data_IF_433914521455
#
_entry.id   IF_433914521455
#
_cell.length_a   1.000
_cell.length_b   1.000
_cell.length_c   1.000
_cell.angle_alpha   90.00
_cell.angle_beta   90.00
_cell.angle_gamma   90.00
#
_symmetry.space_group_name_H-M   'P 1'
#
loop_
_entity.id
_entity.type
_entity.pdbx_description
1 polymer ?
#
# COMPACT_ATOMS: atom_id res chain seq x y z
N UNK A 1 -24.03 25.10 -18.07
CA UNK A 1 -23.68 24.28 -18.12
C UNK A 1 -22.54 23.28 -17.92
N UNK A 2 -22.32 22.99 -16.79
CA UNK A 2 -21.64 21.94 -16.10
C UNK A 2 -23.19 20.55 -15.94
N UNK A 3 -24.06 21.28 -15.56
CA UNK A 3 -25.23 20.78 -15.17
C UNK A 3 -25.75 19.98 -16.54
N UNK A 4 -26.17 20.90 -17.52
CA UNK A 4 -26.57 20.62 -18.82
C UNK A 4 -25.75 19.18 -19.43
N UNK A 5 -24.87 19.59 -19.82
CA UNK A 5 -23.79 18.74 -20.24
C UNK A 5 -24.23 17.29 -19.24
N UNK A 6 -24.15 17.29 -17.88
CA UNK A 6 -24.30 15.98 -17.39
C UNK A 6 -25.59 15.74 -17.66
N UNK A 7 -26.64 16.53 -17.30
CA UNK A 7 -28.66 15.95 -17.78
C UNK A 7 -27.59 15.16 -18.97
N UNK A 8 -27.22 15.76 -20.65
CA UNK A 8 -27.32 15.52 -21.71
C UNK A 8 -26.73 13.84 -21.62
N UNK A 9 -25.63 13.69 -20.73
CA UNK A 9 -25.01 12.24 -20.50
C UNK A 9 -25.77 11.26 -19.90
N UNK A 10 -26.68 11.84 -18.77
CA UNK A 10 -27.84 10.74 -18.54
C UNK A 10 -28.46 10.58 -18.99
N UNK A 11 -29.73 11.40 -20.40
CA UNK A 11 -30.36 10.87 -20.81
C UNK A 11 -29.11 9.94 -22.04
N UNK A 12 -28.70 10.05 -22.14
CA UNK A 12 -27.85 9.06 -23.15
C UNK A 12 -27.41 7.17 -22.63
N UNK A 13 -27.25 7.83 -21.33
CA UNK A 13 -26.88 6.46 -20.56
C UNK A 13 -28.11 5.89 -20.26
N UNK A 14 -29.39 6.65 -19.74
CA UNK A 14 -30.65 5.71 -19.45
C UNK A 14 -31.00 5.43 -21.04
N UNK A 15 -30.80 5.86 -21.76
CA UNK A 15 -31.56 5.02 -23.34
C UNK A 15 -30.71 3.69 -23.32
N UNK A 16 -29.52 3.26 -22.86
CA UNK A 16 -29.04 1.75 -22.51
C UNK A 16 -29.17 1.24 -21.58
N UNK A 17 -29.83 1.84 -20.96
CA UNK A 17 -30.71 1.04 -19.44
C UNK A 17 -29.53 1.34 -18.48
N UNK A 18 -28.56 1.90 -18.57
CA UNK A 18 -27.73 2.59 -17.19
C UNK A 18 -28.49 4.11 -16.63
N UNK A 19 -29.08 3.97 -15.31
CA UNK A 19 -28.74 4.69 -14.19
C UNK A 19 -27.70 5.37 -13.81
N UNK A 20 -27.38 6.21 -14.06
CA UNK A 20 -25.73 7.00 -13.69
C UNK A 20 -26.21 7.44 -12.26
N UNK A 21 -27.23 7.95 -11.85
CA UNK A 21 -27.53 8.23 -10.02
C UNK A 21 -27.15 7.10 -9.00
N UNK A 22 -27.57 6.13 -9.91
CA UNK A 22 -27.34 4.98 -8.73
C UNK A 22 -25.98 4.57 -8.99
N UNK A 23 -25.45 4.24 -10.26
CA UNK A 23 -23.68 4.15 -10.47
C UNK A 23 -23.01 4.66 -9.58
N UNK A 24 -23.49 6.23 -9.21
CA UNK A 24 -22.54 7.30 -8.60
C UNK A 24 -22.47 7.26 -7.09
N UNK A 25 -23.99 7.03 -6.54
CA UNK A 25 -24.26 6.88 -5.31
C UNK A 25 -23.83 5.03 -4.69
N UNK A 26 -23.37 4.53 -5.41
CA UNK A 26 -22.92 3.01 -5.15
C UNK A 26 -21.20 3.54 -5.11
N UNK A 27 -20.74 4.21 -6.17
CA UNK A 27 -19.14 4.91 -5.79
C UNK A 27 -18.93 5.74 -5.05
N UNK A 28 -19.34 6.52 -4.51
CA UNK A 28 -19.44 7.83 -3.01
C UNK A 28 -19.53 6.27 -1.98
N UNK A 29 -20.02 5.49 -1.95
CA UNK A 29 -19.32 4.37 -1.20
C UNK A 29 -18.32 3.46 -1.02
N UNK A 30 -17.49 2.94 -2.29
CA UNK A 30 -16.40 2.58 -2.29
C UNK A 30 -15.41 3.26 -1.85
N UNK A 31 -14.43 2.71 -0.71
CA UNK A 31 -13.57 3.47 -0.04
C UNK A 31 -12.12 3.26 -0.74
N UNK A 32 -11.90 4.28 -1.19
CA UNK A 32 -10.40 4.26 -1.59
C UNK A 32 -8.91 4.84 -0.90
N UNK A 33 -7.89 3.97 -0.40
CA UNK A 33 -7.35 4.32 0.71
C UNK A 33 -5.66 5.08 -0.49
N UNK A 34 -5.60 6.17 0.27
CA UNK A 34 -4.79 6.73 -0.13
C UNK A 34 -3.03 6.81 0.72
N UNK A 35 -2.15 6.86 -0.21
CA UNK A 35 -0.60 6.72 0.39
C UNK A 35 -0.44 8.02 0.80
N UNK A 36 -0.08 8.25 2.71
CA UNK A 36 0.26 9.39 3.11
C UNK A 36 1.63 10.21 2.50
N UNK A 37 2.43 9.38 1.79
CA UNK A 37 3.76 9.64 1.00
C UNK A 37 3.87 10.99 0.14
N UNK A 38 2.58 10.72 -0.42
CA UNK A 38 2.20 11.42 -2.12
C UNK A 38 2.52 13.04 -1.19
N UNK A 39 2.59 13.36 -0.10
CA UNK A 39 3.01 14.64 0.30
C UNK A 39 4.11 15.22 0.68
N UNK A 40 4.86 14.00 0.86
CA UNK A 40 6.28 14.21 1.88
C UNK A 40 7.42 13.50 1.36
N UNK A 41 7.51 13.12 0.09
CA UNK A 41 8.40 12.59 -1.03
C UNK A 41 9.01 11.38 -0.30
N UNK A 42 8.36 10.15 0.55
CA UNK A 42 8.09 8.95 1.13
C UNK A 42 9.15 9.45 1.82
N UNK A 43 9.79 10.17 3.08
CA UNK A 43 10.51 10.40 3.78
C UNK A 43 10.12 9.81 5.42
N UNK A 44 9.40 10.43 5.45
CA UNK A 44 8.48 10.03 6.92
C UNK A 44 9.01 10.74 7.82
N UNK A 45 9.10 10.74 9.07
CA UNK A 45 9.29 11.34 10.40
C UNK A 45 9.83 10.50 11.66
N UNK A 46 9.92 9.07 10.90
CA UNK A 46 10.92 8.38 12.02
C UNK A 46 12.61 8.45 12.60
N UNK A 47 12.89 8.26 11.04
CA UNK A 47 14.06 8.93 10.84
C UNK A 47 15.08 9.82 10.14
N UNK A 48 16.25 10.17 9.88
CA UNK A 48 16.76 11.18 9.26
C UNK A 48 17.57 10.43 8.17
N UNK A 49 17.36 9.08 8.11
CA UNK A 49 18.71 8.53 6.98
C UNK A 49 17.90 8.50 5.95
N UNK A 50 18.93 7.98 4.96
CA UNK A 50 18.96 8.52 3.15
C UNK A 50 17.45 6.86 2.70
N UNK A 51 16.99 7.48 1.76
CA UNK A 51 15.72 6.40 1.05
C UNK A 51 16.87 5.49 0.73
N UNK A 52 16.65 4.27 0.68
CA UNK A 52 16.73 2.81 -0.10
C UNK A 52 16.18 1.97 -0.38
N UNK A 53 16.44 0.84 -1.27
CA UNK A 53 14.94 -0.18 -1.76
C UNK A 53 15.16 0.30 -3.07
N UNK A 54 15.78 1.03 -3.52
CA UNK A 54 14.83 1.54 -5.18
C UNK A 54 13.97 3.15 -4.71
N UNK A 55 13.67 3.53 -3.64
CA UNK A 55 12.89 4.34 -3.48
C UNK A 55 13.93 5.78 -3.46
N UNK A 56 14.74 5.90 -3.74
CA UNK A 56 15.32 6.78 -3.85
C UNK A 56 15.16 7.60 -4.94
N UNK A 57 14.65 7.32 -5.87
CA UNK A 57 13.89 7.69 -6.94
C UNK A 57 12.97 8.60 -7.44
N UNK A 58 12.48 9.03 -5.92
CA UNK A 58 11.39 9.34 -5.76
C UNK A 58 11.46 10.96 -5.94
N UNK A 59 12.56 11.91 -6.06
CA UNK A 59 12.75 13.26 -6.48
C UNK A 59 12.58 14.04 -4.54
N UNK A 60 12.95 15.17 -5.17
CA UNK A 60 13.09 16.47 -4.03
C UNK A 60 13.01 17.46 -4.07
N UNK A 61 11.65 18.13 -4.21
CA UNK A 61 11.04 18.74 -4.44
C UNK A 61 10.87 20.19 -3.40
N UNK A 62 10.95 21.51 -3.18
CA UNK A 62 10.57 22.02 -2.34
C UNK A 62 9.32 22.53 -2.04
N UNK A 63 8.97 22.56 -0.97
CA UNK A 63 7.64 22.39 0.04
C UNK A 63 7.05 21.09 0.22
N UNK A 64 7.55 20.13 0.16
CA UNK A 64 6.81 19.06 0.81
C UNK A 64 6.96 19.00 2.45
N UNK A 65 6.07 18.24 2.63
CA UNK A 65 5.87 18.33 3.78
C UNK A 65 7.12 17.47 5.17
N UNK A 66 7.44 17.94 5.75
CA UNK A 66 8.43 17.66 6.47
C UNK A 66 8.11 17.51 8.56
N UNK A 67 6.72 17.49 8.35
CA UNK A 67 6.00 17.29 9.58
C UNK A 67 4.94 16.95 9.38
N UNK A 68 4.98 16.08 10.27
CA UNK A 68 2.69 15.47 10.64
C UNK A 68 2.38 16.36 10.70
N UNK A 69 1.97 17.25 10.84
CA UNK A 69 1.09 18.47 10.63
C UNK A 69 1.11 19.35 9.20
N UNK A 70 1.96 19.31 8.95
CA UNK A 70 2.31 19.90 7.48
C UNK A 70 1.31 18.93 6.46
N UNK A 71 1.90 17.37 6.79
CA UNK A 71 1.53 16.42 5.75
C UNK A 71 -0.32 16.28 6.12
N UNK A 72 -0.90 16.31 7.20
CA UNK A 72 -2.23 16.19 7.99
C UNK A 72 -2.87 17.50 7.36
N UNK A 73 -2.18 19.05 6.89
CA UNK A 73 -2.73 20.31 6.41
C UNK A 73 -2.57 19.81 5.08
N UNK A 74 -1.52 19.06 4.42
CA UNK A 74 -1.89 18.98 2.44
C UNK A 74 -3.33 18.14 2.30
N UNK A 75 -3.30 16.64 3.22
CA UNK A 75 -4.22 15.65 2.98
C UNK A 75 -5.55 16.48 3.59
N UNK A 76 -5.58 16.85 4.61
CA UNK A 76 -6.78 18.14 4.65
C UNK A 76 -7.67 18.76 3.18
N UNK A 77 -6.54 19.26 2.72
CA UNK A 77 -6.68 19.74 1.04
C UNK A 77 -7.20 19.15 0.18
N UNK A 78 -6.68 18.11 0.17
CA UNK A 78 -7.14 16.74 -1.15
C UNK A 78 -8.61 16.12 -0.50
N UNK A 79 -8.54 16.35 0.72
CA UNK A 79 -10.05 15.76 1.35
C UNK A 79 -11.12 16.73 1.01
N UNK A 80 -10.76 18.07 0.72
CA UNK A 80 -11.80 19.08 0.33
C UNK A 80 -12.06 19.04 -0.91
N UNK A 81 -11.15 18.50 -2.02
CA UNK A 81 -11.48 18.62 -3.54
C UNK A 81 -11.80 17.31 -4.18
N UNK A 82 -11.56 15.84 -3.28
CA UNK A 82 -11.59 14.55 -4.00
C UNK A 82 -12.85 13.87 -2.96
N UNK A 83 -14.21 13.64 -3.84
CA UNK A 83 -15.50 13.22 -3.44
C UNK A 83 -15.29 12.00 -3.17
N UNK A 84 -16.26 11.14 -2.43
CA UNK A 84 -15.98 9.29 -2.24
C UNK A 84 -15.80 9.49 -1.04
N UNK A 85 -15.64 7.95 -0.32
CA UNK A 85 -15.03 7.72 0.88
C UNK A 85 -13.36 7.47 0.70
N UNK A 86 -12.48 7.70 1.95
CA UNK A 86 -11.68 7.54 1.66
C UNK A 86 -10.94 6.49 3.17
N UNK A 87 -9.89 6.14 2.48
CA UNK A 87 -9.02 5.58 3.70
C UNK A 87 -7.52 6.55 3.64
N UNK A 88 -6.83 6.32 4.57
CA UNK A 88 -5.40 7.21 4.79
C UNK A 88 -4.55 5.34 5.00
N UNK A 89 -3.65 5.41 4.16
CA UNK A 89 -2.82 4.41 3.77
C UNK A 89 -1.10 5.08 4.91
N UNK A 90 -1.10 4.70 6.11
CA UNK A 90 0.03 5.04 6.64
C UNK A 90 1.47 4.11 6.36
N UNK A 91 2.05 4.87 6.79
CA UNK A 91 3.33 4.30 6.39
C UNK A 91 4.36 3.60 8.02
N UNK A 92 4.97 2.94 8.71
CA UNK A 92 5.39 2.93 9.86
C UNK A 92 6.75 3.87 9.96
N UNK A 93 6.99 5.00 9.01
CA UNK A 93 8.06 5.84 9.03
C UNK A 93 7.43 6.78 8.85
N UNK A 94 5.94 7.15 9.45
CA UNK A 94 5.39 8.57 9.86
C UNK A 94 4.35 8.47 11.52
N UNK A 95 5.26 7.36 12.35
CA UNK A 95 5.44 7.17 13.60
C UNK A 95 5.61 8.98 14.19
N UNK A 96 4.83 9.34 14.96
CA UNK A 96 5.44 10.44 15.91
C UNK A 96 6.23 9.71 16.92
N UNK A 97 7.30 9.96 16.89
CA UNK A 97 8.38 8.71 18.00
C UNK A 97 8.61 10.50 19.21
N UNK A 98 8.28 10.18 19.90
CA UNK A 98 8.90 11.59 21.44
C UNK A 98 10.16 10.88 22.25
N UNK A 99 9.81 9.77 22.86
CA UNK A 99 10.75 8.53 23.57
C UNK A 99 12.00 8.11 22.73
N UNK A 100 12.28 8.20 21.37
CA UNK A 100 13.71 7.56 20.96
C UNK A 100 13.85 5.87 20.92
N UNK A 101 12.09 5.70 20.53
CA UNK A 101 11.65 4.29 20.26
C UNK A 101 12.20 3.97 18.78
N UNK A 102 12.77 2.90 18.31
CA UNK A 102 13.47 2.19 17.19
C UNK A 102 12.23 1.56 16.29
N UNK A 103 12.04 1.20 15.30
CA UNK A 103 10.81 0.91 14.43
C UNK A 103 10.55 -0.41 15.00
N UNK A 104 11.62 -1.65 15.37
CA UNK A 104 11.33 -2.36 16.41
C UNK A 104 10.45 -2.07 18.36
N UNK A 105 10.65 -1.21 18.37
CA UNK A 105 9.67 -0.93 19.41
C UNK A 105 8.65 0.36 19.27
N UNK A 106 8.06 0.45 18.01
CA UNK A 106 7.00 1.05 17.91
C UNK A 106 5.71 0.94 18.19
N UNK A 107 4.73 1.73 18.93
CA UNK A 107 3.71 1.43 19.41
C UNK A 107 2.47 2.34 18.91
N UNK A 108 0.84 2.07 19.40
CA UNK A 108 0.15 2.40 18.86
C UNK A 108 0.25 3.89 19.50
N UNK A 109 0.41 4.11 20.78
CA UNK A 109 0.40 5.51 20.97
C UNK A 109 1.15 6.39 20.04
N UNK A 110 2.31 6.05 19.60
CA UNK A 110 2.88 7.11 17.94
C UNK A 110 2.42 7.02 17.14
N UNK A 111 0.79 6.53 16.90
CA UNK A 111 0.14 6.86 15.95
C UNK A 111 -1.48 7.50 16.47
N UNK A 112 -1.64 7.81 17.67
CA UNK A 112 -2.71 8.01 18.11
C UNK A 112 -3.00 9.77 17.82
N UNK A 113 -2.39 11.04 17.20
CA UNK A 113 -2.25 11.91 16.39
C UNK A 113 -2.79 11.65 15.22
N UNK A 114 -2.48 10.64 14.72
CA UNK A 114 -3.16 10.01 13.17
C UNK A 114 -4.47 9.11 13.63
N UNK A 115 -4.85 8.72 14.40
CA UNK A 115 -6.31 7.86 14.36
C UNK A 115 -6.61 9.29 14.77
N UNK A 116 -6.52 11.10 15.81
CA UNK A 116 -7.48 11.52 15.41
C UNK A 116 -7.78 12.64 14.47
N UNK A 117 -7.01 12.39 13.59
CA UNK A 117 -6.94 12.94 12.45
C UNK A 117 -8.19 11.81 11.65
N UNK A 118 -7.45 10.98 11.49
CA UNK A 118 -8.19 10.02 10.76
C UNK A 118 -10.34 9.87 11.19
N UNK A 119 -10.73 9.98 12.47
CA UNK A 119 -11.80 10.03 13.05
C UNK A 119 -12.45 11.45 12.53
N UNK A 120 -11.87 12.61 12.50
CA UNK A 120 -12.14 13.65 12.27
C UNK A 120 -12.73 13.92 10.60
N UNK A 121 -12.40 13.07 10.29
CA UNK A 121 -12.47 13.02 8.62
C UNK A 121 -13.39 11.60 8.43
N UNK A 122 -14.11 11.54 9.49
CA UNK A 122 -14.92 9.58 8.94
C UNK A 122 -14.01 8.45 8.58
N UNK A 123 -12.39 8.60 8.10
CA UNK A 123 -11.90 7.36 7.79
C UNK A 123 -11.01 6.58 8.70
N UNK A 124 -11.22 5.70 7.67
CA UNK A 124 -10.06 4.12 8.74
C UNK A 124 -8.83 4.43 7.94
N UNK A 125 -7.78 3.58 8.82
CA UNK A 125 -6.29 3.85 8.03
C UNK A 125 -6.05 2.26 8.05
N UNK A 126 -5.23 2.30 6.75
CA UNK A 126 -4.54 0.97 6.39
C UNK A 126 -2.93 1.18 6.46
N UNK A 127 -2.20 0.18 6.19
CA UNK A 127 -0.82 0.44 7.49
C UNK A 127 0.03 -0.24 5.89
N UNK A 128 1.08 0.16 5.88
CA UNK A 128 2.70 -0.39 5.48
C UNK A 128 3.69 -0.31 6.78
N UNK A 129 4.17 -1.81 6.84
CA UNK A 129 5.49 -1.01 7.95
C UNK A 129 6.60 -0.62 7.08
N UNK A 130 6.93 -0.81 6.39
CA UNK A 130 7.83 -0.11 5.43
C UNK A 130 9.05 -0.43 5.97
N UNK A 131 9.50 -1.38 5.47
CA UNK A 131 10.60 -2.99 5.32
C UNK A 131 11.82 -2.34 5.07
N UNK A 132 11.52 -0.73 4.33
CA UNK A 132 12.90 0.21 3.76
C UNK A 132 13.62 1.16 4.85
N UNK A 133 14.22 2.30 4.11
CA UNK A 133 14.78 3.50 4.48
C UNK A 133 15.38 3.37 5.84
N UNK A 134 16.11 2.07 6.31
CA UNK A 134 16.87 2.53 7.30
C UNK A 134 17.91 1.38 7.71
N UNK A 135 18.42 2.15 8.99
CA UNK A 135 20.15 1.29 9.07
C UNK A 135 20.17 -0.03 9.35
N UNK A 136 19.01 -0.44 9.32
CA UNK A 136 18.80 -1.84 9.57
C UNK A 136 18.40 -2.63 8.67
N UNK A 137 18.47 -2.12 7.70
CA UNK A 137 18.93 -2.80 5.94
C UNK A 137 20.13 -2.85 5.58
N UNK A 138 20.55 -4.19 5.79
CA UNK A 138 21.43 -4.35 5.65
C UNK A 138 21.67 -5.03 3.99
N UNK A 139 23.03 -4.81 3.16
CA UNK A 139 23.12 -5.30 1.73
C UNK A 139 21.73 -5.26 1.34
N UNK A 140 20.86 -4.23 0.75
CA UNK A 140 20.02 -4.71 0.62
C UNK A 140 18.44 -5.52 1.07
N UNK A 141 18.92 -6.38 2.45
CA UNK A 141 17.89 -7.47 2.61
C UNK A 141 17.43 -6.95 4.50
N UNK A 142 16.22 -7.31 4.19
CA UNK A 142 15.58 -7.09 5.85
C UNK A 142 15.19 -8.42 6.01
N UNK A 143 13.66 -8.83 5.94
CA UNK A 143 12.69 -10.04 6.38
C UNK A 143 13.79 -11.74 5.84
N UNK A 144 14.64 -11.22 4.53
CA UNK A 144 15.46 -12.42 4.19
C UNK A 144 17.02 -12.46 4.22
N UNK A 145 17.69 -11.78 5.24
CA UNK A 145 19.25 -11.15 5.44
C UNK A 145 19.32 -12.55 6.17
N UNK A 146 20.72 -13.12 5.91
CA UNK A 146 21.58 -13.87 6.34
C UNK A 146 21.84 -13.40 7.94
N UNK A 147 21.89 -12.45 7.98
CA UNK A 147 21.98 -11.85 9.37
C UNK A 147 20.74 -12.34 10.51
N UNK A 148 21.11 -12.65 11.64
CA UNK A 148 19.85 -12.97 12.57
C UNK A 148 19.41 -11.99 13.33
N UNK A 149 20.48 -10.82 13.23
CA UNK A 149 19.77 -9.77 14.45
C UNK A 149 19.19 -8.61 13.21
N UNK A 150 19.61 -8.73 11.89
CA UNK A 150 18.50 -7.65 11.29
C UNK A 150 17.29 -8.40 10.78
N UNK A 151 17.25 -9.63 10.90
CA UNK A 151 15.93 -10.80 11.03
C UNK A 151 14.90 -10.16 11.94
N UNK A 152 15.79 -10.66 13.24
CA UNK A 152 15.01 -10.80 14.11
C UNK A 152 14.28 -9.19 14.62
N UNK A 153 15.00 -7.67 14.40
CA UNK A 153 14.64 -6.75 14.13
C UNK A 153 13.63 -6.37 13.31
N UNK A 154 13.06 -6.93 11.85
CA UNK A 154 12.15 -6.52 11.22
C UNK A 154 11.11 -7.64 11.32
N UNK A 155 11.11 -8.78 12.26
CA UNK A 155 10.20 -9.80 12.42
C UNK A 155 9.85 -9.09 13.70
N UNK A 156 10.46 -8.83 14.95
CA UNK A 156 9.91 -7.89 15.81
C UNK A 156 8.87 -6.82 14.93
N UNK A 157 9.43 -5.98 14.30
CA UNK A 157 8.84 -4.68 13.97
C UNK A 157 7.63 -5.35 13.43
N UNK A 158 7.59 -6.35 12.21
CA UNK A 158 6.23 -6.63 12.18
C UNK A 158 5.47 -7.14 12.66
N UNK A 159 5.88 -7.66 13.92
CA UNK A 159 4.88 -7.76 15.01
C UNK A 159 3.97 -6.36 15.66
N UNK A 160 4.77 -5.59 15.50
CA UNK A 160 4.46 -4.28 16.60
C UNK A 160 3.49 -4.09 14.99
N UNK A 161 3.23 -3.85 14.11
CA UNK A 161 2.96 -3.06 13.11
C UNK A 161 1.26 -4.03 12.81
N UNK A 162 1.49 -5.51 13.16
CA UNK A 162 -0.13 -6.17 12.99
C UNK A 162 -0.79 -5.36 14.50
N UNK A 163 -0.16 -5.48 15.47
CA UNK A 163 -0.74 -4.61 16.96
C UNK A 163 -1.53 -3.16 16.63
N UNK A 164 0.16 -2.58 16.03
CA UNK A 164 -0.75 -1.01 15.37
C UNK A 164 -1.79 -1.55 14.36
N UNK A 165 -2.29 -2.36 13.27
CA UNK A 165 -3.28 -2.35 12.37
C UNK A 165 -4.52 -2.49 13.47
N UNK A 166 -4.63 -3.41 14.32
CA UNK A 166 -5.55 -3.73 15.13
C UNK A 166 -5.98 -2.66 16.06
N UNK A 167 -5.23 -1.79 16.52
CA UNK A 167 -5.32 -0.88 17.21
C UNK A 167 -5.97 0.38 16.46
N UNK A 168 -5.99 0.66 14.97
CA UNK A 168 -6.39 1.31 13.77
C UNK A 168 -7.81 0.66 13.98
N UNK A 169 -8.18 -0.28 13.46
CA UNK A 169 -9.24 -0.77 13.27
C UNK A 169 -10.35 -0.23 14.56
N UNK A 170 -9.42 -0.85 15.75
CA UNK A 170 -10.61 -1.00 16.87
C UNK A 170 -11.00 1.08 17.05
N UNK A 171 -10.32 1.76 16.69
CA UNK A 171 -10.40 3.40 17.16
C UNK A 171 -11.04 3.96 16.54
N UNK A 172 -10.86 3.56 14.53
CA UNK A 172 -11.59 3.96 13.79
C UNK A 172 -12.88 3.50 12.96
N UNK A 173 -13.85 2.00 13.96
CA UNK A 173 -14.76 1.17 13.59
C UNK A 173 -14.15 0.65 12.21
N UNK A 174 -13.11 0.75 11.00
CA UNK A 174 -13.50 0.18 10.26
C UNK A 174 -12.06 -0.86 10.13
N UNK A 175 -12.21 -1.64 9.38
CA UNK A 175 -11.35 -2.91 8.81
C UNK A 175 -9.64 -2.03 8.61
N UNK A 176 -8.48 -2.49 8.83
CA UNK A 176 -7.35 -2.39 8.54
C UNK A 176 -6.22 -3.42 7.83
N UNK A 177 -6.38 -2.66 6.11
CA UNK A 177 -4.85 -3.59 5.10
C UNK A 177 -4.11 -3.33 5.65
N UNK A 178 -3.45 -4.45 5.85
CA UNK A 178 -1.37 -4.41 6.72
C UNK A 178 -0.79 -4.64 5.37
N UNK A 179 -0.12 -4.06 4.51
CA UNK A 179 0.50 -4.24 3.48
C UNK A 179 2.17 -5.12 3.82
N UNK A 180 2.48 -6.07 4.03
CA UNK A 180 3.83 -6.88 4.04
C UNK A 180 4.09 -6.23 2.24
N UNK A 181 5.16 -5.64 2.19
CA UNK A 181 6.44 -5.22 1.30
C UNK A 181 7.61 -5.20 1.58
N UNK A 182 8.32 -5.77 0.54
CA UNK A 182 9.99 -5.78 0.83
C UNK A 182 10.80 -5.83 -0.18
N UNK A 183 11.90 -5.11 0.26
CA UNK A 183 12.88 -4.60 -1.09
C UNK A 183 13.69 -5.67 -1.58
N UNK A 184 14.03 -6.57 -0.67
CA UNK A 184 14.83 -7.23 -0.52
C UNK A 184 15.14 -8.32 -2.18
N UNK A 185 16.63 -8.32 -2.91
CA UNK A 185 16.80 -8.98 -3.88
C UNK A 185 18.38 -8.48 -3.78
N UNK A 186 18.41 -8.97 -5.38
CA UNK A 186 19.80 -8.92 -5.73
C UNK A 186 20.18 -8.03 -7.02
N UNK A 187 21.22 -6.87 -6.98
CA UNK A 187 21.58 -6.57 -8.47
C UNK A 187 21.69 -7.61 -9.36
N UNK A 188 22.87 -8.34 -9.41
CA UNK A 188 23.07 -9.65 -9.99
C UNK A 188 22.58 -10.25 -9.73
N UNK A 189 22.98 -11.91 -10.68
CA UNK A 189 21.85 -13.27 -9.86
C UNK A 189 22.89 -13.54 -9.43
N UNK A 190 22.25 -14.24 -7.73
CA UNK A 190 23.04 -15.09 -6.48
C UNK A 190 23.15 -16.13 -7.00
N UNK A 191 24.44 -16.56 -6.42
CA UNK A 191 24.44 -17.97 -6.44
C UNK A 191 23.27 -18.94 -5.55
N UNK A 192 22.50 -18.61 -5.07
CA UNK A 192 21.44 -19.20 -3.81
C UNK A 192 20.22 -18.13 -3.94
N UNK A 193 19.53 -18.87 -4.66
CA UNK A 193 18.20 -18.28 -4.87
C UNK A 193 16.82 -18.71 -3.70
N UNK A 194 16.94 -19.87 -3.03
CA UNK A 194 16.50 -20.78 -2.07
C UNK A 194 16.25 -20.32 -1.14
N UNK A 195 17.63 -19.66 -0.87
CA UNK A 195 18.12 -19.54 1.05
C UNK A 195 17.44 -18.17 1.35
N UNK A 196 17.85 -16.88 0.71
CA UNK A 196 16.81 -16.00 0.85
C UNK A 196 15.13 -16.02 1.03
N UNK A 197 14.78 -16.76 0.27
CA UNK A 197 13.00 -16.86 0.27
C UNK A 197 12.76 -18.09 0.64
N UNK A 198 13.63 -18.84 1.35
CA UNK A 198 13.75 -19.70 3.07
C UNK A 198 13.35 -18.97 4.14
N UNK A 199 14.51 -18.13 4.46
CA UNK A 199 14.36 -17.12 5.69
C UNK A 199 13.45 -15.85 5.28
N UNK A 200 12.86 -15.55 4.14
CA UNK A 200 11.88 -14.63 4.19
C UNK A 200 10.53 -15.25 4.59
N UNK A 201 10.25 -16.57 4.51
CA UNK A 201 9.44 -17.67 4.83
C UNK A 201 8.82 -17.82 6.18
N UNK A 202 10.25 -18.02 7.02
CA UNK A 202 10.67 -18.65 8.13
C UNK A 202 10.21 -16.92 8.75
N UNK A 203 10.21 -15.80 8.36
CA UNK A 203 10.43 -14.59 8.60
C UNK A 203 8.69 -14.49 9.08
N UNK A 204 7.93 -14.54 8.34
CA UNK A 204 6.66 -14.15 7.62
C UNK A 204 5.93 -15.11 8.69
N UNK A 205 6.53 -16.43 8.79
CA UNK A 205 5.30 -17.70 9.37
C UNK A 205 5.66 -16.99 10.89
N UNK A 206 6.99 -16.25 11.67
CA UNK A 206 6.79 -15.66 12.93
C UNK A 206 6.05 -14.99 12.88
N UNK A 207 6.50 -13.01 12.23
CA UNK A 207 5.62 -12.39 12.08
C UNK A 207 4.04 -12.43 12.33
N UNK A 208 3.18 -13.69 11.79
CA UNK A 208 1.93 -13.89 11.57
C UNK A 208 1.51 -15.37 12.68
N UNK A 209 2.87 -15.90 13.43
CA UNK A 209 3.07 -16.15 14.45
C UNK A 209 1.79 -15.25 15.91
N UNK A 210 1.49 -13.90 15.56
CA UNK A 210 1.35 -13.17 16.65
C UNK A 210 -0.21 -13.25 16.25
N UNK A 211 -1.39 -13.75 17.24
CA UNK A 211 -3.11 -13.70 17.34
C UNK A 211 -3.16 -11.79 16.82
N UNK A 212 -4.33 -12.00 16.51
CA UNK A 212 -4.69 -11.10 15.69
C UNK A 212 -6.66 -11.32 15.23
N UNK A 213 -7.00 -10.22 15.06
CA UNK A 213 -8.55 -10.41 15.16
C UNK A 213 -9.00 -10.18 12.90
N UNK A 214 -8.70 -11.39 12.59
CA UNK A 214 -8.53 -11.39 10.85
C UNK A 214 -10.18 -11.06 10.42
N UNK A 215 -11.09 -10.31 10.95
CA UNK A 215 -12.10 -9.75 10.52
C UNK A 215 -11.55 -8.24 10.53
N UNK A 216 -10.94 -7.70 10.97
CA UNK A 216 -10.63 -6.33 11.51
C UNK A 216 -9.73 -6.01 11.15
N UNK A 217 -7.92 -6.64 10.75
CA UNK A 217 -6.41 -6.65 10.38
C UNK A 217 -6.74 -8.21 8.84
N UNK A 218 -6.76 -6.92 7.84
CA UNK A 218 -6.13 -7.96 6.60
C UNK A 218 -4.89 -8.14 6.62
N UNK A 219 -4.15 -8.94 6.63
CA UNK A 219 -2.76 -8.77 6.26
C UNK A 219 -2.16 -9.78 5.27
N UNK A 220 -1.99 -8.47 4.15
CA UNK A 220 -1.36 -8.63 3.08
C UNK A 220 0.27 -9.14 2.73
N UNK A 221 0.15 -9.92 1.64
CA UNK A 221 1.76 -9.42 0.68
C UNK A 221 1.89 -9.08 -0.34
N UNK A 222 2.33 -8.37 -0.73
CA UNK A 222 2.56 -7.91 -1.91
C UNK A 222 4.00 -8.22 -2.39
N UNK A 223 4.24 -8.47 -4.15
CA UNK A 223 4.68 -8.91 -5.03
C UNK A 223 6.08 -8.03 -5.52
N UNK A 224 7.14 -7.92 -5.04
CA UNK A 224 8.28 -7.26 -6.24
C UNK A 224 8.57 -7.91 -7.43
N UNK A 225 8.64 -6.47 -8.19
CA UNK A 225 9.13 -7.34 -9.58
C UNK A 225 10.63 -6.30 -9.61
N UNK A 226 11.55 -6.48 -10.65
CA UNK A 226 12.56 -6.13 -11.28
C UNK A 226 12.77 -4.20 -10.60
N UNK A 227 13.41 -3.84 -10.11
CA UNK A 227 13.70 -2.12 -9.89
C UNK A 227 14.93 -1.82 -9.57
N UNK A 228 15.13 -0.57 -9.48
CA UNK A 228 17.01 -0.66 -9.30
C UNK A 228 17.19 -1.23 -8.06
N UNK A 229 18.21 -1.83 -8.38
CA UNK A 229 19.08 -2.80 -6.87
C UNK A 229 18.50 -3.90 -6.93
N UNK A 230 17.66 -4.35 -7.57
CA UNK A 230 16.85 -5.61 -7.47
C UNK A 230 16.76 -6.50 -9.22
N UNK A 231 17.70 -5.98 -10.63
CA UNK A 231 17.66 -6.09 -11.40
C UNK A 231 17.49 -7.83 -12.10
N UNK A 232 17.97 -8.38 -10.88
CA UNK A 232 18.34 -9.83 -10.98
C UNK A 232 17.60 -11.05 -10.72
N UNK A 233 17.02 -10.72 -9.62
CA UNK A 233 16.53 -10.83 -8.49
C UNK A 233 15.62 -10.03 -7.59
N UNK A 234 14.47 -10.19 -7.31
CA UNK A 234 13.38 -10.04 -5.81
C UNK A 234 13.59 -11.46 -5.28
N UNK A 235 13.26 -11.59 -3.81
CA UNK A 235 13.00 -12.57 -2.81
C UNK A 235 11.70 -12.31 -2.86
N UNK A 236 10.96 -11.47 -2.97
CA UNK A 236 9.32 -11.31 -2.83
C UNK A 236 8.34 -11.41 -4.41
N UNK A 237 9.18 -12.21 -5.22
CA UNK A 237 8.80 -12.81 -6.17
C UNK A 237 7.12 -12.73 -6.19
N UNK A 238 6.19 -12.88 -7.22
CA UNK A 238 5.09 -13.09 -7.72
C UNK A 238 4.70 -14.05 -6.75
N UNK A 239 5.40 -15.28 -7.54
CA UNK A 239 5.16 -16.83 -7.69
C UNK A 239 5.25 -17.24 -6.05
N UNK A 240 6.47 -16.13 -5.22
CA UNK A 240 6.22 -16.59 -4.11
C UNK A 240 5.61 -15.77 -3.09
N UNK A 241 5.06 -14.80 -3.42
CA UNK A 241 4.00 -14.30 -2.60
C UNK A 241 2.32 -14.82 -2.43
N UNK A 242 2.32 -15.28 -3.89
CA UNK A 242 0.94 -15.91 -4.03
C UNK A 242 1.02 -17.00 -3.54
N UNK A 243 1.70 -18.19 -3.72
CA UNK A 243 2.03 -19.24 -3.04
C UNK A 243 2.13 -19.02 -1.40
N UNK A 244 2.31 -18.50 -0.85
CA UNK A 244 2.71 -18.37 0.29
C UNK A 244 1.38 -18.22 0.81
N UNK A 245 0.36 -16.33 0.08
CA UNK A 245 -0.70 -15.81 0.97
C UNK A 245 -1.44 -17.38 0.39
N UNK A 246 -1.62 -18.47 -0.49
CA UNK A 246 -2.68 -19.43 -0.88
C UNK A 246 -2.57 -20.38 0.25
N UNK A 247 -0.88 -20.64 1.54
CA UNK A 247 -0.76 -21.54 1.98
C UNK A 247 -1.32 -20.76 3.63
N UNK A 248 -0.91 -19.44 3.71
CA UNK A 248 -1.11 -19.09 5.09
C UNK A 248 -2.74 -18.05 5.12
N UNK A 249 -3.47 -18.51 4.22
CA UNK A 249 -4.58 -17.70 4.36
C UNK A 249 -4.60 -16.31 4.96
N UNK A 250 -3.90 -15.16 4.10
CA UNK A 250 -3.85 -13.89 4.20
C UNK A 250 -3.99 -14.00 2.73
N UNK A 251 -4.32 -12.23 2.75
CA UNK A 251 -4.50 -11.58 1.63
C UNK A 251 -3.57 -11.47 0.94
N UNK A 252 -4.33 -11.89 -0.38
CA UNK A 252 -3.32 -11.27 -1.65
C UNK A 252 -3.11 -9.86 -2.14
N UNK A 253 -1.97 -9.14 -2.23
CA UNK A 253 -1.95 -7.68 -2.64
C UNK A 253 -1.08 -7.77 -4.45
N UNK A 254 -2.07 -6.90 -4.97
CA UNK A 254 -1.68 -6.74 -6.21
C UNK A 254 -1.16 -5.37 -6.53
N UNK A 255 -0.19 -5.06 -6.58
CA UNK A 255 0.62 -3.50 -7.18
C UNK A 255 0.47 -3.65 -8.72
N UNK A 256 -0.17 -2.90 -9.84
CA UNK A 256 -0.29 -2.90 -10.96
C UNK A 256 0.74 -2.77 -11.62
N UNK A 257 2.08 -1.81 -11.06
CA UNK A 257 3.56 -1.75 -11.46
C UNK A 257 3.91 -2.67 -11.16
N UNK A 258 3.98 -4.12 -10.56
CA UNK A 258 4.86 -5.06 -9.89
C UNK A 258 4.59 -6.26 -10.57
N UNK A 259 4.32 -6.04 -11.83
CA UNK A 259 3.74 -7.44 -13.02
C UNK A 259 5.26 -7.17 -14.14
N UNK A 260 5.37 -7.88 -14.99
CA UNK A 260 6.12 -8.03 -15.93
C UNK A 260 5.22 -7.02 -16.80
N UNK A 261 5.79 -6.42 -17.91
CA UNK A 261 5.07 -5.13 -19.20
C UNK A 261 4.29 -5.78 -19.85
N UNK A 262 4.21 -7.03 -19.98
CA UNK A 262 3.36 -7.98 -20.63
C UNK A 262 2.12 -8.39 -19.79
N UNK A 263 1.74 -8.20 -18.66
CA UNK A 263 0.80 -8.94 -17.48
C UNK A 263 0.10 -7.71 -17.37
N UNK A 264 -1.38 -8.01 -17.49
CA UNK A 264 -2.00 -7.40 -16.68
C UNK A 264 -2.75 -7.66 -15.48
N UNK A 265 -2.81 -6.59 -14.74
CA UNK A 265 -3.66 -6.96 -13.31
C UNK A 265 -5.34 -7.41 -13.56
N UNK A 266 -5.93 -6.55 -14.37
CA UNK A 266 -7.22 -6.90 -14.92
C UNK A 266 -7.55 -8.54 -15.15
N UNK A 267 -6.93 -9.18 -15.94
CA UNK A 267 -6.70 -10.42 -16.26
C UNK A 267 -6.66 -11.03 -14.81
N UNK A 268 -6.50 -10.61 -13.19
CA UNK A 268 -5.76 -11.67 -12.63
C UNK A 268 -6.54 -11.72 -11.37
N UNK A 269 -7.82 -10.49 -11.58
CA UNK A 269 -8.88 -10.22 -10.33
C UNK A 269 -9.44 -11.36 -10.16
N UNK A 270 -10.07 -11.90 -11.15
CA UNK A 270 -11.43 -13.21 -11.65
C UNK A 270 -10.61 -14.45 -11.12
N UNK A 271 -9.39 -14.90 -11.42
CA UNK A 271 -8.94 -15.78 -11.15
C UNK A 271 -8.36 -15.83 -9.53
N UNK A 272 -7.46 -14.54 -8.93
CA UNK A 272 -7.41 -14.67 -7.42
C UNK A 272 -8.97 -14.81 -6.61
N UNK A 273 -9.90 -13.88 -7.03
CA UNK A 273 -11.07 -14.38 -6.04
C UNK A 273 -11.62 -15.63 -6.23
N UNK A 274 -11.89 -16.53 -7.11
CA UNK A 274 -12.14 -18.18 -6.89
C UNK A 274 -11.48 -18.51 -5.73
N UNK A 275 -9.94 -18.51 -5.05
CA UNK A 275 -8.99 -18.92 -4.09
C UNK A 275 -9.26 -18.52 -2.84
N UNK A 276 -9.55 -16.90 -3.21
CA UNK A 276 -9.41 -15.69 -2.03
C UNK A 276 -10.49 -15.31 -1.80
N UNK A 277 -11.33 -14.77 -0.60
CA UNK A 277 -12.38 -13.90 -0.06
C UNK A 277 -12.18 -12.56 -0.37
N UNK A 278 -10.75 -12.49 -0.08
CA UNK A 278 -10.51 -10.60 -0.38
C UNK A 278 -9.50 -10.35 -1.21
N UNK A 279 -9.39 -9.35 -2.18
CA UNK A 279 -8.40 -9.20 -2.56
C UNK A 279 -7.33 -7.76 -2.18
N UNK A 280 -6.73 -7.07 -2.51
CA UNK A 280 -5.81 -5.90 -2.28
C UNK A 280 -5.31 -5.46 -3.72
N UNK A 281 -5.51 -4.02 -3.65
CA UNK A 281 -4.93 -3.68 -4.81
C UNK A 281 -4.17 -2.61 -4.46
N UNK A 282 -3.18 -2.11 -4.93
CA UNK A 282 -2.26 -1.19 -5.27
C UNK A 282 -2.41 -0.21 -6.78
N UNK A 283 -2.90 0.80 -6.82
CA UNK A 283 -3.09 1.11 -8.01
C UNK A 283 -2.20 2.19 -8.31
N UNK A 284 -1.20 2.09 -8.88
CA UNK A 284 -0.05 3.09 -9.94
C UNK A 284 -0.18 3.26 -11.51
N UNK A 285 0.38 3.67 -11.87
CA UNK A 285 0.96 3.92 -13.49
C UNK A 285 2.27 2.90 -13.74
N UNK A 286 1.35 1.69 -14.43
CA UNK A 286 3.04 0.67 -14.89
C UNK A 286 3.71 1.19 -16.07
N UNK A 287 5.31 1.10 -15.66
CA UNK A 287 6.04 1.78 -16.92
C UNK A 287 7.46 1.05 -17.31
N UNK A 288 7.06 -0.46 -16.90
CA UNK A 288 7.80 -1.30 -17.29
C UNK A 288 8.91 -2.00 -16.50
N UNK A 289 9.15 -1.24 -15.24
CA UNK A 289 9.37 -1.08 -14.10
C UNK A 289 8.97 -0.87 -12.83
N UNK A 290 9.47 -1.05 -11.23
CA UNK A 290 9.05 -0.51 -10.22
C UNK A 290 9.47 1.12 -9.88
N UNK A 291 8.05 1.78 -10.24
CA UNK A 291 8.49 2.96 -9.62
C UNK A 291 7.78 4.10 -9.96
N UNK A 292 6.71 3.73 -9.11
CA UNK A 292 5.34 4.34 -8.50
C UNK A 292 5.27 5.55 -9.13
N UNK A 293 4.86 5.47 -10.55
CA UNK A 293 4.24 6.60 -10.84
C UNK A 293 3.05 6.66 -10.96
N UNK A 294 2.45 8.46 -10.85
CA UNK A 294 1.48 9.03 -10.49
C UNK A 294 0.18 8.29 -11.65
N UNK A 295 -0.63 7.75 -11.37
CA UNK A 295 -1.51 6.98 -12.12
C UNK A 295 -2.57 7.61 -12.55
N UNK A 296 -2.84 7.74 -13.78
CA UNK A 296 -4.20 8.24 -14.73
C UNK A 296 -5.26 7.26 -15.03
N UNK A 297 -6.21 7.57 -15.66
CA UNK A 297 -7.24 6.58 -15.48
C UNK A 297 -7.04 6.50 -16.95
N UNK A 298 -6.10 5.71 -17.35
CA UNK A 298 -5.73 4.62 -19.00
C UNK A 298 -6.72 3.49 -19.11
N UNK A 299 -6.25 2.87 -20.08
CA UNK A 299 -7.21 1.58 -20.32
C UNK A 299 -6.72 0.59 -19.07
N UNK A 300 -5.46 0.51 -18.39
CA UNK A 300 -5.41 -0.47 -17.75
C UNK A 300 -6.36 -0.63 -15.92
N UNK A 301 -6.37 1.05 -16.07
CA UNK A 301 -7.66 1.51 -15.13
C UNK A 301 -8.12 1.21 -15.22
N UNK A 302 -8.94 1.16 -16.59
CA UNK A 302 -10.24 0.81 -16.57
C UNK A 302 -10.58 -0.63 -16.52
N UNK A 303 -9.83 -1.13 -17.04
CA UNK A 303 -9.66 -2.62 -17.39
C UNK A 303 -10.26 -3.04 -16.31
N UNK A 304 -9.08 -2.36 -14.91
CA UNK A 304 -9.25 -2.86 -13.44
C UNK A 304 -10.64 -2.75 -13.10
N UNK A 305 -10.70 -1.58 -12.94
CA UNK A 305 -12.56 -1.08 -12.50
C UNK A 305 -13.39 -1.97 -13.32
N UNK A 306 -13.48 -2.60 -14.38
CA UNK A 306 -14.31 -2.89 -15.05
C UNK A 306 -14.76 -4.49 -14.27
N UNK A 307 -13.54 -4.98 -14.66
CA UNK A 307 -13.33 -6.21 -14.11
C UNK A 307 -13.77 -6.53 -12.41
N UNK A 308 -13.09 -5.86 -11.42
CA UNK A 308 -13.94 -5.67 -10.52
C UNK A 308 -15.43 -5.67 -10.39
N UNK A 309 -16.09 -4.52 -11.33
CA UNK A 309 -17.24 -4.71 -11.61
C UNK A 309 -18.44 -5.47 -11.57
N UNK A 310 -17.56 -6.49 -13.07
CA UNK A 310 -18.06 -7.62 -13.53
C UNK A 310 -17.85 -8.62 -12.72
N UNK A 311 -16.96 -8.76 -11.65
CA UNK A 311 -17.03 -9.85 -10.55
C UNK A 311 -17.69 -10.08 -9.38
N UNK A 312 -18.35 -8.72 -9.50
CA UNK A 312 -19.73 -8.38 -8.58
C UNK A 312 -18.72 -8.11 -7.29
N UNK A 313 -17.35 -7.27 -7.05
CA UNK A 313 -16.50 -7.82 -5.97
C UNK A 313 -15.95 -6.35 -5.20
N UNK A 314 -17.24 -5.41 -5.52
CA UNK A 314 -16.95 -3.94 -5.25
C UNK A 314 -16.55 -4.33 -3.39
N UNK A 315 -16.79 -5.26 -2.72
CA UNK A 315 -17.05 -5.63 -0.91
C UNK A 315 -15.69 -6.49 -0.86
N UNK A 316 -15.72 -6.91 -2.09
CA UNK A 316 -13.79 -8.16 -1.56
C UNK A 316 -13.00 -7.30 -2.16
N UNK A 317 -12.79 -6.30 -2.81
CA UNK A 317 -10.93 -5.47 -2.94
C UNK A 317 -11.10 -4.61 -2.36
N UNK A 318 -10.00 -4.59 -1.64
CA UNK A 318 -9.64 -3.10 -1.13
C UNK A 318 -8.46 -2.70 -1.92
N UNK A 319 -9.14 -1.49 -2.55
CA UNK A 319 -8.66 -0.16 -3.54
C UNK A 319 -7.90 0.57 -2.70
N UNK A 320 -6.52 0.69 -3.40
CA UNK A 320 -5.53 1.72 -2.32
C UNK A 320 -4.42 2.40 -3.61
N UNK A 321 -4.45 3.28 -3.86
CA UNK A 321 -3.03 3.70 -4.42
C UNK A 321 -2.21 3.70 -4.16
N UNK A 322 -1.06 3.54 -5.19
CA UNK A 322 0.69 3.57 -4.74
C UNK A 322 1.36 4.03 -5.52
N UNK A 323 1.66 5.40 -5.31
CA UNK A 323 2.60 6.19 -6.23
C UNK A 323 2.51 7.19 -5.41
N UNK A 324 3.77 8.00 -5.63
CA UNK A 324 4.33 9.69 -5.28
C UNK A 324 4.29 10.31 -6.70
N UNK A 325 4.78 12.01 -6.12
CA UNK A 325 4.49 12.54 -7.31
C UNK A 325 5.54 13.89 -6.89
N UNK A 326 6.69 13.83 -7.43
CA UNK A 326 8.20 14.40 -7.09
C UNK A 326 7.44 16.13 -7.70
N UNK A 327 6.44 15.96 -8.19
CA UNK A 327 6.18 17.04 -8.61
C UNK A 327 4.85 18.20 -8.14
N UNK A 328 4.51 17.42 -6.78
CA UNK A 328 3.54 17.92 -5.79
C UNK A 328 4.10 18.69 -4.86
N UNK A 329 3.76 20.24 -4.95
CA UNK A 329 4.58 21.24 -4.13
C UNK A 329 3.12 21.74 -3.03
N UNK A 330 3.29 21.49 -1.99
CA UNK A 330 2.32 22.40 -1.06
C UNK A 330 2.55 24.11 -1.17
N UNK A 331 3.60 24.55 -1.49
CA UNK A 331 3.63 25.68 -1.63
C UNK A 331 2.94 26.81 -2.64
N UNK A 332 2.69 25.93 -4.01
CA UNK A 332 2.48 26.20 -5.12
C UNK A 332 0.80 25.43 -5.56
#
# INVERSE_FOLDING_TARGET
MANERYESARKMYQSIGVDTEKAIEILKNVPVSMHCWQGDDVIGFDSRESLSGGIQTTGNYPGKAVTAEQLMQDISKVLSLVPGKKKLNLHASYAIIDDGSDRDAIRPEHFARWVEFAKKYNMGIDFNPTFFSHRMVKNGLTLSSPDDEVRKFWIEHGKRCIEISEYFANETGQPCVMNIWIPDGYKDIPADRLGPRRRFKESLDEILSVPYDKSKVFVCLESKVFGIGVESYTVGSAEFCMNYVAKAGITPLMDNGHYHPTEVVSDKISSMLLFNDHLALHITRPVRWDSDHVVLFDDETREIAKEIVRADALDKVFIATDYFDASINRIS
#
